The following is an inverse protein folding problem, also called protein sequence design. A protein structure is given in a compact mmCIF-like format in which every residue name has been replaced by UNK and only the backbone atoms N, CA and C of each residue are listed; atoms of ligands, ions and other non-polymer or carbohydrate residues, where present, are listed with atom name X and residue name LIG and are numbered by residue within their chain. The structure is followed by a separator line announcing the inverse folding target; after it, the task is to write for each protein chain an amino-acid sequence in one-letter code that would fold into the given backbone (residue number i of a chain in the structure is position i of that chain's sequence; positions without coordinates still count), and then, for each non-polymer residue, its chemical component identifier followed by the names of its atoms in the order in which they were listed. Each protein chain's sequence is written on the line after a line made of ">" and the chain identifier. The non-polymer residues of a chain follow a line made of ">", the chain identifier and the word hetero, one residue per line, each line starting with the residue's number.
data_IF_251605434510
#
_entry.id   IF_251605434510
#
_cell.length_a   1.000
_cell.length_b   1.000
_cell.length_c   1.000
_cell.angle_alpha   90.00
_cell.angle_beta   90.00
_cell.angle_gamma   90.00
#
_symmetry.space_group_name_H-M   'P 1'
#
loop_
_entity.id
_entity.type
_entity.pdbx_description
1 polymer ?
#
# COMPACT_ATOMS: atom_id res chain seq x y z
N UNK A 1 -64.17 7.20 20.11
CA UNK A 1 -63.45 5.96 20.48
C UNK A 1 -62.35 6.25 20.74
N UNK A 2 -61.51 6.68 22.03
CA UNK A 2 -61.57 6.42 23.22
C UNK A 2 -59.57 5.48 23.06
N UNK A 3 -58.80 6.19 23.61
CA UNK A 3 -57.60 5.43 24.91
C UNK A 3 -57.31 4.20 24.98
N UNK A 4 -56.15 3.95 24.57
CA UNK A 4 -55.24 3.51 25.81
C UNK A 4 -53.82 3.65 25.91
N UNK A 5 -53.18 4.03 26.03
CA UNK A 5 -51.54 3.97 27.05
C UNK A 5 -51.64 2.79 27.59
N UNK A 6 -50.65 1.58 27.48
CA UNK A 6 -50.64 0.62 28.54
C UNK A 6 -48.82 0.66 28.08
N UNK A 7 -48.55 0.62 29.62
CA UNK A 7 -47.20 0.88 30.28
C UNK A 7 -46.63 -0.88 30.23
N UNK A 8 -45.74 -1.02 30.13
CA UNK A 8 -44.35 -1.66 30.40
C UNK A 8 -43.27 -1.36 31.34
N UNK A 9 -43.69 -2.29 32.42
CA UNK A 9 -43.05 -2.32 33.76
C UNK A 9 -41.84 -2.92 33.66
N UNK A 10 -40.88 -2.15 33.89
CA UNK A 10 -39.21 -1.94 34.18
C UNK A 10 -39.26 -3.29 35.44
N UNK A 11 -38.59 -4.86 34.57
CA UNK A 11 -38.56 -5.42 35.99
C UNK A 11 -37.24 -5.48 36.22
N UNK A 12 -36.72 -5.20 37.62
CA UNK A 12 -35.59 -5.26 38.24
C UNK A 12 -35.14 -6.39 38.38
N UNK A 13 -34.16 -6.92 37.95
CA UNK A 13 -33.57 -7.83 37.85
C UNK A 13 -32.49 -8.23 39.57
N UNK A 14 -33.09 -9.33 40.63
CA UNK A 14 -32.07 -9.32 41.79
C UNK A 14 -30.67 -9.43 41.49
N UNK A 15 -30.17 -9.32 42.92
CA UNK A 15 -28.38 -9.04 43.07
C UNK A 15 -28.13 -10.58 42.94
N UNK A 16 -26.91 -11.32 42.59
CA UNK A 16 -26.40 -12.26 42.58
C UNK A 16 -24.76 -11.80 43.16
N UNK A 17 -24.65 -12.11 44.31
CA UNK A 17 -23.45 -12.56 44.41
C UNK A 17 -21.63 -12.36 43.96
N UNK A 18 -21.04 -11.58 44.86
CA UNK A 18 -19.67 -11.43 44.59
C UNK A 18 -19.25 -12.14 45.06
N UNK A 19 -18.49 -13.14 43.82
CA UNK A 19 -17.18 -13.73 44.28
C UNK A 19 -15.61 -12.86 44.75
N UNK A 20 -15.18 -13.05 46.05
CA UNK A 20 -14.28 -12.40 46.15
C UNK A 20 -13.18 -13.25 46.08
N UNK A 21 -12.45 -12.70 44.86
CA UNK A 21 -11.03 -13.06 44.75
C UNK A 21 -9.77 -12.29 45.71
N UNK A 22 -9.49 -13.34 46.61
CA UNK A 22 -7.93 -12.47 47.33
C UNK A 22 -7.05 -12.33 46.10
N UNK A 23 -6.90 -10.81 46.27
CA UNK A 23 -5.61 -10.57 45.01
C UNK A 23 -4.55 -10.07 46.19
N UNK A 24 -3.89 -10.95 46.18
CA UNK A 24 -2.26 -11.17 46.69
C UNK A 24 -1.22 -10.05 45.68
N UNK A 25 -0.90 -8.72 46.72
CA UNK A 25 -0.59 -7.50 46.42
C UNK A 25 1.02 -8.13 46.62
N UNK A 26 1.57 -8.55 45.56
CA UNK A 26 3.14 -8.62 45.55
C UNK A 26 3.66 -6.81 45.44
N UNK A 27 4.11 -6.80 46.19
CA UNK A 27 5.18 -5.37 45.28
C UNK A 27 6.33 -5.85 44.74
N UNK A 28 6.46 -5.19 43.74
CA UNK A 28 7.84 -5.17 43.00
C UNK A 28 8.04 -4.03 42.95
N UNK A 29 9.10 -3.53 43.88
CA UNK A 29 9.97 -2.81 43.48
C UNK A 29 10.30 -2.27 42.24
N UNK A 30 10.48 -1.04 42.23
CA UNK A 30 11.28 -0.31 40.82
C UNK A 30 12.61 -0.49 40.97
N UNK A 31 13.24 -1.31 40.00
CA UNK A 31 14.88 -1.01 39.93
C UNK A 31 14.88 -0.47 38.58
N UNK A 32 15.42 0.77 38.45
CA UNK A 32 15.99 0.74 36.96
C UNK A 32 17.50 0.54 36.90
N UNK A 33 18.13 -0.50 36.20
CA UNK A 33 19.22 -1.03 36.13
C UNK A 33 19.70 -0.30 34.23
N UNK A 34 20.11 0.33 34.30
CA UNK A 34 20.43 0.98 32.70
C UNK A 34 22.03 0.20 32.06
N UNK A 35 21.76 -0.38 31.79
CA UNK A 35 23.19 -1.41 30.91
C UNK A 35 22.64 -2.64 30.61
N UNK A 36 21.56 -3.02 29.37
CA UNK A 36 21.79 -4.32 28.47
C UNK A 36 21.79 -3.58 27.02
N UNK A 37 22.42 -3.95 25.90
CA UNK A 37 22.11 -3.46 24.76
C UNK A 37 20.97 -3.22 24.22
N UNK A 38 20.39 -2.58 23.34
CA UNK A 38 19.12 -2.02 22.97
C UNK A 38 19.60 -3.21 21.64
N UNK A 39 18.72 -4.37 21.41
CA UNK A 39 19.05 -5.30 20.18
C UNK A 39 18.04 -4.42 18.90
N UNK A 40 18.98 -4.08 17.97
CA UNK A 40 18.83 -2.56 17.08
C UNK A 40 17.85 -3.16 16.43
N UNK A 41 17.15 -2.49 15.94
CA UNK A 41 15.64 -2.82 14.87
C UNK A 41 16.92 -3.23 13.42
N UNK A 42 16.16 -4.21 12.56
CA UNK A 42 16.65 -4.63 11.00
C UNK A 42 16.97 -3.21 10.38
N UNK A 43 18.12 -3.21 10.17
CA UNK A 43 18.49 -2.09 9.28
C UNK A 43 18.42 -2.14 8.28
N UNK A 44 16.93 -1.64 7.56
CA UNK A 44 16.24 -0.92 6.84
C UNK A 44 17.37 -0.39 5.56
N UNK A 45 18.32 -0.42 5.22
CA UNK A 45 19.84 -0.21 4.79
C UNK A 45 19.46 0.78 3.47
N UNK A 46 20.40 2.02 3.72
CA UNK A 46 20.48 3.20 3.11
C UNK A 46 21.26 1.85 2.04
N UNK A 47 20.56 2.39 0.19
CA UNK A 47 21.30 1.66 -0.21
C UNK A 47 23.01 1.55 -0.85
N UNK A 48 23.67 0.74 -0.38
CA UNK A 48 24.92 0.31 -0.56
C UNK A 48 25.21 -0.18 -2.09
N UNK A 49 25.95 0.73 -2.82
CA UNK A 49 25.97 0.14 -4.01
C UNK A 49 27.36 -0.92 -3.72
N UNK A 50 27.30 -2.23 -3.76
CA UNK A 50 28.39 -3.23 -4.44
C UNK A 50 27.46 -4.67 -4.95
N UNK A 51 27.80 -4.91 -6.16
CA UNK A 51 28.25 -6.16 -6.72
C UNK A 51 27.23 -7.02 -6.36
N UNK A 52 26.72 -7.98 -7.37
CA UNK A 52 25.63 -9.37 -7.47
C UNK A 52 26.78 -10.38 -7.22
N UNK A 53 25.91 -11.27 -7.00
CA UNK A 53 25.42 -12.74 -7.21
C UNK A 53 25.49 -13.68 -6.44
N UNK A 54 24.43 -14.13 -5.82
CA UNK A 54 23.20 -15.33 -5.67
C UNK A 54 22.04 -15.65 -6.11
N UNK A 55 21.82 -16.25 -7.22
CA UNK A 55 20.31 -16.03 -7.89
C UNK A 55 19.93 -17.77 -7.35
N UNK A 56 19.06 -17.72 -6.20
CA UNK A 56 18.27 -18.68 -5.46
C UNK A 56 16.81 -17.97 -6.64
N UNK A 57 16.17 -19.01 -7.00
CA UNK A 57 14.81 -17.99 -7.75
C UNK A 57 14.00 -16.50 -6.95
N UNK A 58 14.14 -16.23 -8.43
CA UNK A 58 12.73 -15.24 -8.59
C UNK A 58 12.92 -13.83 -7.64
N UNK A 59 13.97 -13.03 -7.05
CA UNK A 59 13.63 -12.02 -6.74
C UNK A 59 13.38 -10.63 -7.88
N UNK A 60 13.07 -9.26 -7.51
CA UNK A 60 13.09 -8.39 -8.24
C UNK A 60 14.06 -7.27 -7.75
N UNK A 61 15.49 -6.78 -9.04
CA UNK A 61 15.75 -5.90 -8.43
C UNK A 61 16.06 -5.19 -9.81
N UNK A 62 15.26 -3.82 -10.12
CA UNK A 62 15.37 -3.20 -11.21
C UNK A 62 15.61 -1.97 -11.24
N UNK A 63 16.51 -1.08 -11.56
CA UNK A 63 16.93 0.53 -11.29
C UNK A 63 16.17 1.18 -12.76
N UNK A 64 15.33 0.41 -13.39
CA UNK A 64 15.20 1.56 -14.46
C UNK A 64 16.07 2.11 -15.56
N UNK A 65 17.11 1.59 -15.44
CA UNK A 65 18.46 2.07 -16.51
C UNK A 65 17.65 1.87 -18.19
N UNK A 66 17.09 0.94 -17.92
CA UNK A 66 16.18 0.17 -19.45
C UNK A 66 15.03 -0.26 -18.56
N UNK A 67 13.97 -0.33 -19.66
CA UNK A 67 13.10 -1.42 -19.22
C UNK A 67 13.18 -2.92 -19.14
N UNK A 68 13.30 -3.38 -18.06
CA UNK A 68 13.53 -5.05 -18.16
C UNK A 68 12.50 -5.84 -18.75
N UNK A 69 12.61 -5.96 -19.82
CA UNK A 69 11.36 -6.84 -20.27
C UNK A 69 11.29 -8.15 -20.10
N UNK A 70 12.40 -8.26 -19.58
CA UNK A 70 11.95 -9.99 -19.36
C UNK A 70 10.97 -9.96 -17.47
N UNK A 71 11.39 -8.76 -16.84
CA UNK A 71 10.40 -8.89 -15.80
C UNK A 71 8.99 -7.92 -16.07
N UNK A 72 9.11 -6.84 -16.97
CA UNK A 72 7.95 -5.97 -16.82
C UNK A 72 7.09 -5.94 -17.71
N UNK A 73 5.94 -5.81 -18.29
CA UNK A 73 5.32 -5.90 -19.07
C UNK A 73 4.24 -4.05 -19.09
N UNK A 74 4.52 -3.47 -19.95
CA UNK A 74 3.91 -2.30 -20.22
C UNK A 74 2.15 -2.62 -20.74
N UNK A 75 1.12 -2.12 -19.99
CA UNK A 75 -0.18 -2.40 -19.73
C UNK A 75 -0.76 -1.93 -20.79
N UNK A 76 -1.99 -2.27 -21.64
CA UNK A 76 -2.48 -1.49 -22.70
C UNK A 76 -4.08 -1.85 -22.48
N UNK A 77 -4.89 -1.48 -21.24
CA UNK A 77 -6.19 -1.59 -20.96
C UNK A 77 -6.68 -1.14 -20.38
N UNK A 78 -8.12 -0.72 -20.29
CA UNK A 78 -9.28 -0.22 -19.57
C UNK A 78 -8.56 -0.05 -18.31
N UNK A 79 -8.60 0.96 -17.25
CA UNK A 79 -8.44 1.75 -16.25
C UNK A 79 -9.48 1.06 -15.56
N UNK A 80 -9.55 1.11 -14.10
CA UNK A 80 -10.21 0.55 -13.06
C UNK A 80 -11.61 1.23 -12.94
N UNK A 81 -11.76 2.20 -13.05
CA UNK A 81 -12.83 3.38 -13.27
C UNK A 81 -13.59 3.48 -14.63
N UNK A 82 -12.93 2.99 -15.70
CA UNK A 82 -13.36 2.86 -17.05
C UNK A 82 -13.53 4.31 -18.03
N UNK A 83 -12.67 4.96 -17.47
CA UNK A 83 -12.78 6.52 -17.86
C UNK A 83 -11.62 6.84 -18.68
N UNK A 84 -10.97 6.20 -18.62
CA UNK A 84 -9.61 5.69 -19.49
C UNK A 84 -8.70 5.00 -19.62
N UNK A 85 -7.39 4.89 -20.26
CA UNK A 85 -6.54 3.84 -20.48
C UNK A 85 -5.15 3.96 -20.07
N UNK A 86 -4.76 2.67 -19.69
CA UNK A 86 -3.09 2.16 -20.17
C UNK A 86 -2.33 1.86 -20.98
N UNK A 87 -2.41 3.04 -21.07
CA UNK A 87 -1.24 3.12 -22.72
C UNK A 87 0.38 2.43 -22.33
N UNK A 88 0.38 1.74 -23.87
CA UNK A 88 2.16 1.58 -23.44
C UNK A 88 2.79 2.68 -23.74
N UNK A 89 2.37 3.37 -24.63
CA UNK A 89 3.64 4.99 -25.04
C UNK A 89 3.73 5.76 -23.22
N UNK A 90 2.56 5.50 -22.21
CA UNK A 90 2.87 6.35 -21.38
C UNK A 90 3.86 5.53 -19.67
N UNK A 91 4.34 4.31 -20.38
CA UNK A 91 5.26 3.21 -19.57
C UNK A 91 6.53 3.85 -20.40
N UNK A 92 7.16 4.56 -20.28
CA UNK A 92 8.74 4.56 -20.64
C UNK A 92 9.99 5.11 -19.67
N UNK A 93 10.95 4.12 -20.19
CA UNK A 93 11.70 4.50 -19.66
C UNK A 93 12.93 5.78 -20.23
N UNK A 94 13.27 7.06 -19.47
CA UNK A 94 14.11 7.63 -19.35
C UNK A 94 15.01 8.65 -18.72
N UNK A 95 16.11 8.81 -18.55
CA UNK A 95 17.14 9.51 -17.52
C UNK A 95 17.04 8.82 -16.20
N UNK A 96 17.47 7.14 -16.16
CA UNK A 96 17.40 6.33 -15.07
C UNK A 96 16.01 6.00 -14.18
N UNK A 97 14.85 6.32 -14.69
CA UNK A 97 13.61 6.22 -14.29
C UNK A 97 12.44 5.57 -15.35
N UNK A 98 11.60 4.43 -14.64
CA UNK A 98 10.43 4.69 -15.31
C UNK A 98 9.61 5.57 -15.02
N UNK A 99 8.78 6.55 -16.21
CA UNK A 99 7.99 7.59 -16.40
C UNK A 99 6.56 6.55 -16.65
N UNK A 100 5.56 7.20 -15.92
CA UNK A 100 4.41 6.86 -15.66
C UNK A 100 3.70 7.98 -16.04
N UNK A 101 3.54 8.28 -17.23
CA UNK A 101 2.66 9.42 -17.46
C UNK A 101 1.39 9.75 -17.74
N UNK A 102 1.17 11.19 -17.03
CA UNK A 102 -0.26 11.20 -17.36
C UNK A 102 -1.06 12.35 -18.51
N UNK A 103 -0.96 12.23 -19.81
CA UNK A 103 -1.05 13.04 -20.69
C UNK A 103 -1.81 14.47 -20.24
N UNK A 104 -1.71 15.48 -20.69
CA UNK A 104 -2.87 16.54 -20.66
C UNK A 104 -3.81 16.14 -21.39
N UNK A 105 -4.83 16.61 -20.71
CA UNK A 105 -6.51 16.78 -20.77
C UNK A 105 -6.84 15.39 -21.86
N UNK A 106 -6.02 13.91 -21.23
CA UNK A 106 -7.17 12.79 -20.93
C UNK A 106 -7.01 12.51 -20.03
N UNK A 107 -7.74 11.29 -19.91
CA UNK A 107 -7.65 9.98 -18.32
C UNK A 107 -6.86 9.13 -18.74
N UNK A 108 -6.08 9.16 -19.80
CA UNK A 108 -5.10 8.11 -20.40
C UNK A 108 -3.98 7.87 -19.20
N UNK A 109 -3.46 6.53 -18.90
CA UNK A 109 -2.36 6.61 -17.65
C UNK A 109 -0.79 5.45 -17.90
N UNK A 110 -0.27 5.91 -17.07
CA UNK A 110 1.10 4.79 -17.28
C UNK A 110 0.93 3.37 -16.64
N UNK A 111 1.13 2.34 -17.14
CA UNK A 111 1.44 1.12 -16.15
C UNK A 111 2.30 0.17 -16.74
N UNK A 112 3.19 -0.41 -15.68
CA UNK A 112 3.89 -1.74 -15.87
C UNK A 112 3.05 -2.45 -15.12
N UNK A 113 3.65 -4.06 -15.15
CA UNK A 113 3.02 -5.16 -14.82
C UNK A 113 4.07 -6.22 -14.60
N UNK A 114 4.26 -6.56 -13.37
CA UNK A 114 5.60 -7.87 -13.25
C UNK A 114 4.60 -9.30 -14.69
N UNK A 115 5.57 -9.82 -15.50
CA UNK A 115 4.42 -10.80 -16.16
C UNK A 115 4.41 -12.34 -15.13
N UNK A 116 5.46 -12.71 -14.11
CA UNK A 116 5.27 -13.84 -13.49
C UNK A 116 4.75 -13.13 -12.30
N UNK A 117 4.00 -14.30 -10.94
CA UNK A 117 3.36 -13.29 -9.87
C UNK A 117 4.30 -14.33 -8.81
N UNK A 118 4.14 -13.47 -7.75
CA UNK A 118 5.17 -13.49 -6.67
C UNK A 118 4.01 -13.78 -5.26
N UNK A 119 4.97 -14.00 -4.73
CA UNK A 119 4.27 -14.74 -3.32
C UNK A 119 4.35 -14.00 -2.11
N UNK A 120 4.43 -14.54 -1.02
CA UNK A 120 4.84 -13.46 0.26
C UNK A 120 6.28 -13.37 0.13
N UNK A 121 6.76 -11.92 0.62
CA UNK A 121 7.98 -11.29 0.98
C UNK A 121 7.93 -9.59 0.93
N UNK A 122 8.44 -8.79 0.50
CA UNK A 122 8.55 -7.62 0.73
C UNK A 122 8.91 -7.03 -0.89
N UNK A 123 7.71 -5.81 -0.87
CA UNK A 123 7.77 -5.27 -2.11
C UNK A 123 7.99 -3.83 -1.97
N UNK A 124 8.45 -3.14 -2.77
CA UNK A 124 9.22 -2.32 -2.69
C UNK A 124 9.68 -1.41 -4.16
N UNK A 125 9.35 0.06 -3.91
CA UNK A 125 9.21 1.07 -5.19
C UNK A 125 10.01 2.27 -4.50
N UNK A 126 10.55 3.11 -5.28
CA UNK A 126 11.01 4.50 -4.67
C UNK A 126 10.57 5.25 -5.89
N UNK A 127 9.53 6.12 -5.98
CA UNK A 127 8.77 6.72 -6.19
C UNK A 127 8.99 8.53 -5.89
N UNK A 128 9.01 9.14 -6.97
CA UNK A 128 8.07 10.63 -6.70
C UNK A 128 7.10 10.74 -7.36
N UNK A 129 5.58 10.76 -7.27
CA UNK A 129 4.85 11.14 -8.10
C UNK A 129 4.48 12.25 -8.74
N UNK A 130 3.63 12.36 -9.50
CA UNK A 130 2.48 13.35 -11.11
C UNK A 130 2.27 13.94 -10.03
N UNK A 131 2.70 15.90 -9.74
CA UNK A 131 2.19 16.84 -8.65
C UNK A 131 0.32 16.94 -9.93
N UNK A 132 -0.01 15.83 -10.63
CA UNK A 132 -1.57 15.67 -10.98
C UNK A 132 -2.43 15.75 -10.00
N UNK A 133 -2.93 16.46 -9.18
CA UNK A 133 -3.94 16.44 -8.21
C UNK A 133 -5.18 15.36 -8.57
N UNK A 134 -5.68 14.85 -10.11
CA UNK A 134 -6.58 14.02 -10.32
C UNK A 134 -6.03 12.70 -10.69
N UNK A 135 -4.90 12.64 -10.28
CA UNK A 135 -4.23 11.08 -10.37
C UNK A 135 -4.03 10.31 -9.14
N UNK A 136 -4.20 8.61 -9.30
CA UNK A 136 -2.79 8.08 -8.46
C UNK A 136 -1.74 8.18 -8.81
N UNK A 137 -1.18 7.99 -8.00
CA UNK A 137 0.48 7.03 -8.07
C UNK A 137 -0.05 5.95 -7.16
N UNK A 138 0.47 4.53 -7.61
CA UNK A 138 0.29 3.63 -6.64
C UNK A 138 1.44 2.25 -6.97
N UNK A 139 1.39 1.82 -6.17
CA UNK A 139 2.38 0.85 -6.01
C UNK A 139 1.70 -0.75 -5.53
N UNK A 140 1.77 -1.88 -6.18
CA UNK A 140 0.70 -2.88 -5.32
C UNK A 140 0.68 -3.79 -6.60
N UNK A 141 -0.26 -4.92 -5.47
CA UNK A 141 -0.25 -6.34 -6.17
C UNK A 141 -1.35 -7.02 -6.54
N UNK A 142 -1.77 -7.94 -7.66
CA UNK A 142 -2.69 -7.92 -7.89
C UNK A 142 -3.05 -9.38 -8.50
N UNK A 143 -4.44 -10.15 -8.45
CA UNK A 143 -4.43 -11.31 -9.27
C UNK A 143 -5.90 -11.43 -9.63
N UNK A 144 -6.36 -12.14 -10.48
CA UNK A 144 -7.24 -12.00 -11.16
C UNK A 144 -8.62 -12.28 -10.54
N UNK A 145 -8.30 -13.03 -9.77
CA UNK A 145 -9.31 -14.06 -8.15
C UNK A 145 -10.19 -12.09 -7.74
N UNK A 146 -9.33 -11.27 -7.97
CA UNK A 146 -9.86 -9.76 -6.79
C UNK A 146 -8.95 -10.00 -5.56
N UNK A 147 -7.61 -10.79 -5.16
CA UNK A 147 -7.04 -10.60 -4.39
C UNK A 147 -5.83 -9.40 -4.63
N UNK A 148 -6.04 -8.40 -3.94
CA UNK A 148 -5.00 -7.10 -4.06
C UNK A 148 -4.45 -6.52 -2.74
N UNK A 149 -3.08 -6.06 -3.01
CA UNK A 149 -2.31 -5.38 -1.97
C UNK A 149 -2.13 -3.97 -2.51
N UNK A 150 -2.65 -2.69 -1.88
CA UNK A 150 -2.23 -1.03 -2.70
C UNK A 150 -1.60 -0.37 -1.37
N UNK A 151 -1.15 0.65 -2.16
CA UNK A 151 -0.18 1.74 -1.85
C UNK A 151 -0.86 2.86 -2.84
N UNK A 152 -2.14 3.25 -2.69
CA UNK A 152 -2.64 4.47 -3.45
C UNK A 152 -2.33 5.95 -2.89
N UNK A 153 -1.76 7.15 -3.59
CA UNK A 153 -1.20 8.45 -3.27
C UNK A 153 -2.14 9.02 -4.26
N UNK A 154 -2.29 9.69 -3.29
CA UNK A 154 -3.28 10.72 -4.02
C UNK A 154 -3.65 12.20 -3.30
N UNK A 155 -4.64 13.35 -3.87
CA UNK A 155 -4.75 14.51 -3.71
C UNK A 155 -6.52 14.87 -3.56
N UNK A 156 -6.68 14.91 -2.19
CA UNK A 156 -8.18 15.10 -1.75
C UNK A 156 -8.32 15.92 -0.39
N UNK A 157 -8.06 17.47 -1.24
CA UNK A 157 -8.09 18.84 -0.04
C UNK A 157 -7.03 18.49 0.74
N UNK A 158 -5.45 18.06 0.25
CA UNK A 158 -4.29 17.37 0.50
C UNK A 158 -4.13 16.12 0.16
N UNK A 159 -2.54 15.75 0.44
CA UNK A 159 -2.02 14.20 -0.16
C UNK A 159 -2.28 13.06 0.91
N UNK A 160 -2.80 12.14 0.67
CA UNK A 160 -3.03 11.30 1.52
C UNK A 160 -2.95 10.21 0.52
N UNK A 161 -1.76 9.21 1.64
CA UNK A 161 -1.84 7.42 1.58
C UNK A 161 -2.83 6.91 1.61
N UNK A 162 -3.13 5.81 1.53
CA UNK A 162 -4.29 5.18 1.47
C UNK A 162 -3.74 3.47 1.31
N UNK A 163 -4.19 2.38 2.71
CA UNK A 163 -3.10 1.40 2.40
C UNK A 163 -4.73 0.41 2.37
N UNK A 164 -4.79 -0.23 1.71
CA UNK A 164 -5.64 -0.95 0.63
C UNK A 164 -5.38 -3.03 0.82
N UNK A 165 -6.47 -3.79 1.43
CA UNK A 165 -6.12 -5.19 1.15
C UNK A 165 -7.47 -5.93 0.87
N UNK A 166 -7.41 -6.51 -0.25
CA UNK A 166 -8.53 -6.90 -0.72
C UNK A 166 -8.58 -8.49 -0.85
N UNK A 167 -9.24 -8.99 -0.79
CA UNK A 167 -9.66 -10.85 -0.55
C UNK A 167 -10.82 -11.38 -1.24
N UNK A 168 -10.28 -11.30 -2.42
CA UNK A 168 -11.09 -11.65 -3.80
C UNK A 168 -12.83 -11.11 -4.07
N UNK A 169 -12.31 -9.72 -4.27
CA UNK A 169 -12.73 -8.38 -4.58
C UNK A 169 -13.63 -8.06 -3.34
N UNK A 170 -13.69 -8.36 -2.10
CA UNK A 170 -13.97 -7.35 -1.25
C UNK A 170 -13.05 -7.06 0.20
N UNK A 171 -12.96 -5.34 0.32
CA UNK A 171 -12.04 -4.82 1.31
C UNK A 171 -12.26 -5.56 2.88
N UNK A 172 -10.63 -6.00 2.54
CA UNK A 172 -10.18 -6.87 4.28
C UNK A 172 -10.20 -5.97 5.36
N UNK A 173 -9.40 -5.11 4.38
CA UNK A 173 -8.39 -4.13 5.38
C UNK A 173 -8.08 -2.55 4.41
N UNK A 174 -8.56 -1.27 5.10
CA UNK A 174 -8.66 -0.01 4.91
C UNK A 174 -7.90 0.52 6.15
N UNK A 175 -6.49 1.95 5.68
CA UNK A 175 -6.47 2.56 6.74
C UNK A 175 -5.86 3.69 5.24
N UNK A 176 -6.85 5.03 5.68
CA UNK A 176 -6.14 6.38 4.74
C UNK A 176 -5.42 7.11 5.66
N UNK A 177 -4.51 7.61 5.83
CA UNK A 177 -3.81 8.90 5.98
C UNK A 177 -3.73 10.37 5.49
N UNK A 178 -3.54 11.55 6.71
CA UNK A 178 -2.45 12.25 5.64
C UNK A 178 -1.13 11.98 5.33
N UNK A 179 -0.40 12.30 4.22
CA UNK A 179 0.73 12.11 3.82
C UNK A 179 1.44 13.47 4.54
N UNK A 180 2.63 12.97 5.13
CA UNK A 180 3.61 14.37 6.68
C UNK A 180 4.31 14.84 5.19
N UNK A 181 4.37 14.95 4.04
CA UNK A 181 4.54 15.35 3.03
C UNK A 181 4.32 15.26 1.68
N UNK A 182 4.93 16.24 1.01
CA UNK A 182 4.41 16.48 -0.55
C UNK A 182 4.99 15.23 -1.94
N UNK A 183 4.42 14.00 -1.92
CA UNK A 183 4.91 12.81 -2.80
C UNK A 183 5.44 13.39 -4.37
N UNK A 184 5.27 14.40 -4.70
CA UNK A 184 5.50 14.81 -5.68
C UNK A 184 6.94 15.91 -5.99
N UNK A 185 7.15 16.43 -4.14
CA UNK A 185 8.52 17.16 -4.32
C UNK A 185 9.54 16.58 -4.46
N UNK A 186 10.35 15.39 -3.56
CA UNK A 186 10.81 14.13 -4.17
C UNK A 186 10.79 13.05 -4.08
N UNK A 187 11.60 11.88 -4.19
CA UNK A 187 11.15 10.43 -4.30
C UNK A 187 11.22 10.00 -2.62
N UNK A 188 10.46 8.89 -2.74
CA UNK A 188 10.11 8.67 -1.41
C UNK A 188 9.94 6.87 -1.04
N UNK A 189 10.08 5.80 -0.62
CA UNK A 189 9.82 4.41 -0.13
C UNK A 189 8.74 3.92 -0.22
N UNK A 190 8.21 3.22 -1.06
CA UNK A 190 7.16 2.94 -1.06
C UNK A 190 7.09 0.93 -0.58
N UNK A 191 6.58 0.75 0.73
CA UNK A 191 6.92 -0.45 1.27
C UNK A 191 5.64 -1.50 1.80
N UNK A 192 5.59 -2.76 1.36
CA UNK A 192 4.60 -3.56 1.49
C UNK A 192 5.46 -4.60 1.79
N UNK A 193 5.41 -5.34 3.45
CA UNK A 193 6.01 -6.77 3.17
C UNK A 193 4.68 -7.32 3.68
N UNK A 194 4.56 -8.59 2.74
CA UNK A 194 3.28 -9.50 2.59
C UNK A 194 4.06 -11.02 3.22
N UNK A 195 3.07 -11.52 4.14
CA UNK A 195 3.03 -12.69 5.02
C UNK A 195 1.94 -13.49 4.98
N UNK A 196 2.00 -14.95 5.49
CA UNK A 196 0.57 -15.08 5.91
C UNK A 196 -0.39 -14.98 7.00
N UNK A 197 0.13 -13.82 7.92
CA UNK A 197 -0.57 -13.15 8.89
C UNK A 197 -0.61 -11.79 8.87
N UNK A 198 0.08 -10.78 8.09
CA UNK A 198 0.21 -9.75 7.93
C UNK A 198 0.31 -9.34 6.70
N UNK A 199 -0.17 -8.09 6.36
CA UNK A 199 0.48 -7.10 5.58
C UNK A 199 1.05 -5.46 6.31
N UNK A 200 1.92 -5.33 5.90
CA UNK A 200 2.65 -4.53 6.68
C UNK A 200 2.92 -3.21 5.79
N UNK A 201 2.53 -1.72 5.96
CA UNK A 201 2.76 -0.40 4.78
C UNK A 201 4.00 0.14 5.84
N UNK A 202 4.94 0.29 5.20
CA UNK A 202 5.51 1.44 5.20
C UNK A 202 6.12 2.78 4.33
N UNK A 203 6.45 3.91 4.78
CA UNK A 203 6.72 4.40 3.88
C UNK A 203 8.33 5.34 4.38
N UNK A 204 9.15 5.21 3.80
CA UNK A 204 10.84 5.29 3.95
C UNK A 204 11.12 4.66 5.15
N UNK A 205 10.94 3.95 5.27
CA UNK A 205 11.04 2.45 6.29
C UNK A 205 10.52 2.80 7.20
N UNK A 206 9.70 3.87 7.96
CA UNK A 206 8.61 3.75 9.01
C UNK A 206 7.00 3.57 8.82
N UNK A 207 6.75 2.27 9.65
CA UNK A 207 6.10 1.58 9.69
C UNK A 207 4.86 2.20 9.56
N UNK A 208 3.40 2.81 8.42
CA UNK A 208 2.69 3.18 8.47
C UNK A 208 1.28 2.43 8.82
N UNK A 209 0.43 1.44 8.82
CA UNK A 209 -0.45 0.48 8.85
C UNK A 209 0.36 -1.14 8.50
N UNK A 210 -0.85 -1.75 10.03
CA UNK A 210 -0.66 -3.06 9.49
C UNK A 210 -2.12 -3.52 9.56
N UNK A 211 -2.09 -4.76 8.56
CA UNK A 211 -3.65 -5.08 8.65
C UNK A 211 -3.08 -6.73 8.52
N UNK A 212 -3.98 -6.87 9.92
CA UNK A 212 -4.02 -8.60 10.05
C UNK A 212 -5.87 -8.82 10.14
N UNK A 213 -6.17 -9.15 9.05
CA UNK A 213 -7.37 -9.59 8.84
C UNK A 213 -8.25 -11.06 9.42
N UNK A 214 -9.32 -10.84 10.00
CA UNK A 214 -10.10 -11.68 10.10
C UNK A 214 -10.49 -13.12 9.06
N UNK A 215 -10.68 -11.74 8.18
CA UNK A 215 -11.46 -12.78 6.69
C UNK A 215 -10.17 -13.48 6.00
N UNK A 216 -9.02 -13.88 6.64
CA UNK A 216 -8.14 -14.74 5.69
C UNK A 216 -7.22 -13.20 4.70
N UNK A 217 -5.92 -13.09 4.67
CA UNK A 217 -5.50 -12.32 3.75
C UNK A 217 -5.22 -13.14 2.51
N UNK A 218 -5.19 -12.06 0.97
CA UNK A 218 -4.81 -12.46 -0.19
C UNK A 218 -3.79 -13.75 -0.40
N UNK A 219 -4.28 -14.33 -1.11
CA UNK A 219 -3.03 -15.58 -1.37
C UNK A 219 -1.90 -15.37 -2.11
N UNK A 220 -0.87 -16.02 -1.66
CA UNK A 220 0.54 -15.69 -2.48
C UNK A 220 1.03 -16.00 -3.46
N UNK A 221 -0.27 -15.65 -5.15
CA UNK A 221 0.59 -15.37 -6.12
C UNK A 221 -0.22 -14.17 -6.51
N UNK A 222 0.39 -13.50 -6.91
CA UNK A 222 0.04 -11.50 -7.46
C UNK A 222 0.86 -11.34 -8.30
N UNK A 223 0.99 -10.79 -9.32
CA UNK A 223 1.66 -9.62 -10.26
C UNK A 223 2.13 -8.58 -9.13
N UNK A 224 3.00 -8.12 -9.23
CA UNK A 224 3.34 -6.56 -9.24
C UNK A 224 3.26 -5.35 -10.11
N UNK A 225 2.42 -4.56 -10.12
CA UNK A 225 2.70 -3.32 -10.28
C UNK A 225 2.72 -2.05 -10.16
N UNK A 226 2.83 -1.04 -11.01
CA UNK A 226 3.32 0.11 -10.81
C UNK A 226 2.52 1.02 -11.33
N UNK A 227 2.28 2.12 -11.16
CA UNK A 227 1.02 2.54 -11.87
C UNK A 227 0.77 4.30 -12.03
N UNK A 228 -0.06 5.12 -12.66
CA UNK A 228 -0.34 6.36 -12.34
C UNK A 228 -1.61 6.75 -13.51
N UNK A 229 -2.81 6.44 -12.80
CA UNK A 229 -3.76 7.16 -13.45
C UNK A 229 -4.94 7.67 -13.20
N UNK A 230 -6.16 8.04 -13.70
CA UNK A 230 -7.15 9.13 -13.09
C UNK A 230 -8.53 8.31 -12.37
N UNK A 231 -8.56 7.84 -11.27
CA UNK A 231 -10.14 7.68 -10.98
C UNK A 231 -11.25 8.21 -10.96
N UNK A 232 -12.15 7.67 -10.91
CA UNK A 232 -13.76 8.71 -11.84
C UNK A 232 -14.14 9.52 -10.25
N UNK A 233 -13.85 8.56 -9.14
CA UNK A 233 -14.27 8.64 -7.52
C UNK A 233 -13.59 10.24 -7.51
N UNK A 234 -12.10 10.92 -7.63
CA UNK A 234 -11.22 11.84 -7.38
C UNK A 234 -12.11 12.93 -7.71
N UNK A 235 -13.35 13.53 -8.63
CA UNK A 235 -14.13 13.90 -9.28
C UNK A 235 -12.86 15.56 -9.45
N UNK A 236 -11.70 15.15 -9.83
CA UNK A 236 -10.95 16.47 -10.41
C UNK A 236 -10.37 16.54 -12.07
N UNK A 237 -10.74 17.49 -12.45
CA UNK A 237 -10.87 17.78 -13.73
C UNK A 237 -9.18 17.30 -14.23
N UNK A 238 -9.30 16.87 -15.63
CA UNK A 238 -8.19 16.31 -16.57
C UNK A 238 -6.86 16.86 -16.22
N UNK A 239 -5.48 16.51 -16.15
CA UNK A 239 -4.73 17.41 -15.66
C UNK A 239 -4.09 18.20 -17.26
N UNK A 240 -3.63 19.85 -16.69
CA UNK A 240 -3.68 20.75 -17.80
C UNK A 240 -2.43 20.75 -17.83
N UNK A 241 -1.58 19.92 -17.99
CA UNK A 241 -0.39 19.43 -18.26
C UNK A 241 0.47 18.28 -18.44
N UNK A 242 0.48 17.77 -19.36
CA UNK A 242 1.52 16.34 -19.11
C UNK A 242 2.35 16.06 -18.10
N UNK A 243 2.17 15.62 -17.15
CA UNK A 243 3.38 14.45 -15.86
C UNK A 243 3.60 13.39 -15.75
N UNK A 244 4.16 13.12 -14.64
CA UNK A 244 4.40 11.89 -15.04
C UNK A 244 4.57 11.63 -13.23
N UNK A 245 4.57 10.50 -13.19
CA UNK A 245 5.14 9.40 -11.82
C UNK A 245 6.12 8.69 -12.04
N UNK A 246 7.57 9.32 -11.58
CA UNK A 246 8.96 8.63 -11.58
C UNK A 246 9.17 7.37 -10.48
N UNK A 247 9.53 6.32 -11.37
CA UNK A 247 10.47 5.28 -10.29
C UNK A 247 11.60 5.16 -10.28
N UNK A 248 12.56 5.00 -9.68
CA UNK A 248 14.14 4.75 -9.88
C UNK A 248 14.25 3.39 -9.36
N UNK A 249 13.59 2.76 -8.83
CA UNK A 249 14.17 1.30 -8.56
C UNK A 249 12.51 0.97 -7.83
N UNK A 250 12.57 -0.57 -8.34
CA UNK A 250 11.15 -1.78 -7.85
C UNK A 250 12.27 -2.70 -7.60
N UNK A 251 11.93 -3.17 -6.24
CA UNK A 251 12.15 -4.72 -5.55
C UNK A 251 11.57 -5.69 -5.17
N UNK A 252 11.88 -6.73 -5.43
CA UNK A 252 10.53 -7.69 -4.50
C UNK A 252 11.82 -8.45 -4.32
N UNK A 253 11.77 -9.39 -2.65
CA UNK A 253 12.41 -9.95 -1.97
C UNK A 253 11.76 -10.79 -1.06
N UNK A 254 11.88 -12.40 -1.76
CA UNK A 254 10.89 -13.42 -1.35
C UNK A 254 11.43 -13.78 0.27
#
# INVERSE_FOLDING_TARGET
>A
MTNALEGRTVRLRPPATALIFTLSLATLACSSDPTQPVTSAPDLGKPSVALATLVTSSGIADQFTTLNTSVWWQSAYQTPTKNGYFRTSNATVAGGNLELWLPKNTYDGGQVETRLSYGYGTYEAIMKCSPARSALCTVYSYASNGDEIDIEVYYSGGWKLDFLVWKRGVKSCRQAIAAPFDPSAAYHTYTYAFSSSAVRFYVDGVLKSSCVSTLSLPAPSMKFLLSAWQPSWLNVSKPTSTTATRVTAAYYRP
#
